data_IF_487358917607
#
_entry.id   IF_487358917607
#
_cell.length_a   1.000
_cell.length_b   1.000
_cell.length_c   1.000
_cell.angle_alpha   90.00
_cell.angle_beta   90.00
_cell.angle_gamma   90.00
#
_symmetry.space_group_name_H-M   'P 1'
#
loop_
_entity.id
_entity.type
_entity.pdbx_description
1 polymer ?
#
# COMPACT_ATOMS: atom_id res chain seq x y z
N UNK A 1 22.32 -17.34 -2.53
CA UNK A 1 20.45 -17.45 -2.31
C UNK A 1 20.37 -16.40 -3.21
N UNK A 2 19.71 -17.00 -4.21
CA UNK A 2 18.72 -16.39 -5.04
C UNK A 2 17.37 -16.29 -3.95
N UNK A 3 17.04 -14.73 -4.13
CA UNK A 3 16.00 -14.21 -3.30
C UNK A 3 14.55 -14.24 -4.41
N UNK A 4 13.95 -15.17 -4.66
CA UNK A 4 12.76 -15.25 -5.05
C UNK A 4 11.91 -14.17 -4.55
N UNK A 5 11.54 -13.55 -5.55
CA UNK A 5 10.91 -11.97 -5.17
C UNK A 5 9.72 -12.00 -5.70
N UNK A 6 8.86 -12.41 -5.39
CA UNK A 6 7.09 -12.30 -6.13
C UNK A 6 6.82 -11.08 -6.35
N UNK A 7 6.89 -10.69 -7.37
CA UNK A 7 5.69 -9.39 -7.22
C UNK A 7 4.56 -9.38 -8.28
N UNK A 8 3.71 -9.45 -7.06
CA UNK A 8 2.37 -9.52 -7.47
C UNK A 8 1.91 -7.97 -7.68
N UNK A 9 1.54 -7.84 -9.09
CA UNK A 9 0.86 -6.46 -9.44
C UNK A 9 -0.75 -7.11 -8.96
N UNK A 10 -1.19 -6.08 -8.05
CA UNK A 10 -2.77 -5.86 -7.27
C UNK A 10 -2.86 -4.39 -7.10
N UNK A 11 -3.89 -4.11 -6.81
CA UNK A 11 -4.50 -2.71 -6.80
C UNK A 11 -4.20 -2.00 -4.98
N UNK A 12 -2.67 -2.44 -4.85
CA UNK A 12 -2.71 -2.30 -3.10
C UNK A 12 -2.75 -0.91 -2.85
N UNK A 13 -2.55 -0.25 -3.82
CA UNK A 13 -2.40 0.96 -3.72
C UNK A 13 -3.96 1.83 -3.72
N UNK A 14 -4.50 1.73 -4.11
CA UNK A 14 -6.11 1.68 -4.64
C UNK A 14 -7.14 1.19 -3.13
N UNK A 15 -6.53 0.10 -2.73
CA UNK A 15 -7.07 -0.57 -1.67
C UNK A 15 -6.28 0.18 -0.23
N UNK A 16 -5.47 0.75 -0.26
CA UNK A 16 -4.83 1.15 0.85
C UNK A 16 -5.14 2.65 0.30
N UNK A 17 -5.29 3.71 0.04
CA UNK A 17 -6.11 4.86 -0.51
C UNK A 17 -8.00 4.66 0.18
N UNK A 18 -8.67 3.80 -0.74
CA UNK A 18 -9.80 3.24 0.24
C UNK A 18 -10.02 2.76 1.67
N UNK A 19 -9.24 2.09 2.18
CA UNK A 19 -8.88 1.97 3.57
C UNK A 19 -8.50 3.42 4.33
N UNK A 20 -7.78 4.35 3.80
CA UNK A 20 -7.13 5.48 4.44
C UNK A 20 -8.45 6.22 4.74
N UNK A 21 -9.40 6.42 3.38
CA UNK A 21 -10.67 7.14 3.34
C UNK A 21 -11.10 6.97 4.43
N UNK A 22 -11.48 5.83 4.57
CA UNK A 22 -13.02 4.81 5.40
C UNK A 22 -12.06 5.47 6.73
N UNK A 23 -11.08 5.19 7.37
CA UNK A 23 -10.61 5.29 8.67
C UNK A 23 -11.09 7.32 8.57
N UNK A 24 -10.56 7.93 7.68
CA UNK A 24 -9.90 9.53 7.98
C UNK A 24 -11.66 9.79 8.40
N UNK A 25 -12.98 9.19 8.06
CA UNK A 25 -14.48 9.13 8.18
C UNK A 25 -14.51 9.33 9.54
N UNK A 26 -13.90 8.01 10.25
CA UNK A 26 -14.43 7.35 11.43
C UNK A 26 -13.01 7.93 13.13
N UNK A 27 -12.17 8.77 12.45
CA UNK A 27 -11.43 9.69 13.60
C UNK A 27 -11.12 10.55 13.66
N UNK A 28 -10.72 11.58 14.07
CA UNK A 28 -10.15 12.90 14.15
C UNK A 28 -9.26 13.43 12.85
N UNK A 29 -9.29 14.80 12.39
CA UNK A 29 -8.10 14.45 11.04
C UNK A 29 -6.96 14.56 11.44
N UNK A 30 -6.20 13.54 11.14
CA UNK A 30 -4.38 13.89 11.79
C UNK A 30 -3.68 12.53 11.49
N UNK A 31 -4.29 11.12 11.59
CA UNK A 31 -4.18 9.76 11.27
C UNK A 31 -4.56 9.44 9.75
N UNK A 32 -3.21 9.54 9.63
CA UNK A 32 -3.21 9.28 7.63
C UNK A 32 -2.81 7.68 7.38
N UNK A 33 -2.22 7.15 8.70
CA UNK A 33 -1.49 5.88 8.25
C UNK A 33 -2.47 4.59 8.70
N UNK A 34 -2.24 3.52 7.94
CA UNK A 34 -2.88 2.72 8.36
C UNK A 34 -2.09 1.89 9.05
N UNK A 35 -2.26 1.49 10.46
CA UNK A 35 -1.30 0.53 11.28
C UNK A 35 -0.58 -0.82 10.23
N UNK A 36 0.28 -0.65 10.57
CA UNK A 36 1.31 -1.77 9.73
C UNK A 36 1.32 -2.42 8.43
N UNK A 37 0.76 -0.70 7.83
CA UNK A 37 0.97 -0.71 5.95
C UNK A 37 2.20 0.25 6.00
N UNK A 38 3.16 -0.11 5.20
CA UNK A 38 4.40 0.96 5.00
C UNK A 38 4.01 1.72 3.33
N UNK A 39 4.11 2.75 3.33
CA UNK A 39 3.71 3.00 1.93
C UNK A 39 4.40 4.17 1.22
N UNK A 40 5.71 4.20 0.11
CA UNK A 40 6.67 4.76 -0.53
C UNK A 40 6.31 4.85 -1.70
N UNK A 41 6.38 6.75 -2.02
CA UNK A 41 6.06 6.51 -3.61
C UNK A 41 7.15 7.32 -4.06
N UNK A 42 7.74 7.22 -5.46
CA UNK A 42 8.95 7.14 -6.12
C UNK A 42 8.70 7.71 -7.24
N UNK A 43 9.18 7.74 -8.61
CA UNK A 43 9.53 7.54 -9.72
C UNK A 43 9.80 9.26 -10.51
N UNK A 44 9.38 9.51 -11.66
CA UNK A 44 9.67 10.49 -12.77
C UNK A 44 8.23 10.97 -12.61
N UNK A 45 8.28 12.22 -13.71
CA UNK A 45 6.74 12.97 -14.15
C UNK A 45 6.12 12.06 -15.26
N UNK A 46 7.13 10.91 -15.47
CA UNK A 46 6.76 10.08 -16.75
C UNK A 46 6.02 8.51 -16.67
N UNK A 47 6.70 8.26 -14.76
CA UNK A 47 6.40 7.14 -14.41
C UNK A 47 6.14 7.17 -12.91
N UNK A 48 4.90 6.64 -12.19
CA UNK A 48 4.65 7.03 -10.54
C UNK A 48 5.00 5.72 -9.90
N UNK A 49 5.85 5.08 -8.88
CA UNK A 49 6.15 4.15 -8.71
C UNK A 49 5.91 3.89 -7.09
N UNK A 50 4.59 3.14 -6.82
CA UNK A 50 4.10 3.07 -5.49
C UNK A 50 4.13 1.81 -4.78
N UNK A 51 4.81 1.68 -3.94
CA UNK A 51 5.47 0.79 -3.22
C UNK A 51 4.93 0.46 -1.37
N UNK A 52 3.50 -0.79 -1.19
CA UNK A 52 3.05 -0.52 -0.34
C UNK A 52 3.28 -2.04 0.29
N UNK A 53 3.93 -1.87 1.84
CA UNK A 53 4.68 -3.36 2.40
C UNK A 53 3.52 -3.48 3.60
N UNK A 54 2.93 -4.50 3.59
CA UNK A 54 1.90 -4.65 4.94
C UNK A 54 3.00 -5.92 5.67
N UNK A 55 3.11 -5.14 7.02
CA UNK A 55 4.11 -6.00 7.96
C UNK A 55 3.37 -5.97 9.00
N UNK A 56 1.91 -6.29 9.00
CA UNK A 56 1.05 -6.95 10.06
C UNK A 56 -0.22 -7.65 9.84
N UNK A 57 -0.42 -8.04 10.81
CA UNK A 57 -1.95 -9.51 10.39
C UNK A 57 -2.95 -8.28 10.70
N UNK A 58 -2.90 -6.32 11.28
CA UNK A 58 -3.89 -5.30 10.87
C UNK A 58 -3.78 -5.08 9.63
N UNK A 59 -2.78 -4.72 9.02
CA UNK A 59 -2.43 -4.20 7.96
C UNK A 59 -3.22 -4.96 6.78
N UNK A 60 -2.81 -6.65 7.39
CA UNK A 60 -3.85 -7.42 6.07
C UNK A 60 -5.25 -7.50 6.49
N UNK A 61 -6.04 -7.71 7.35
CA UNK A 61 -7.47 -7.32 7.64
C UNK A 61 -7.74 -5.76 7.25
N UNK A 62 -6.69 -4.52 7.09
CA UNK A 62 -7.32 -3.49 6.62
C UNK A 62 -7.49 -3.46 4.98
N UNK A 63 -6.26 -4.22 4.75
CA UNK A 63 -6.46 -4.20 3.47
C UNK A 63 -7.20 -4.79 2.46
N UNK A 64 -7.66 -6.09 3.48
CA UNK A 64 -8.02 -7.36 2.55
C UNK A 64 -6.75 -8.23 1.56
N UNK A 65 -5.05 -7.97 2.01
CA UNK A 65 -4.61 -8.29 1.75
C UNK A 65 -2.77 -9.02 1.95
N UNK A 66 -2.88 -10.24 1.35
CA UNK A 66 -1.56 -10.99 2.62
C UNK A 66 -0.72 -9.58 2.98
N UNK A 67 0.20 -10.34 4.13
CA UNK A 67 1.10 -9.81 4.38
C UNK A 67 2.21 -9.59 3.26
N UNK A 68 2.84 -8.48 2.72
CA UNK A 68 3.56 -8.51 1.36
C UNK A 68 4.29 -7.42 1.17
N UNK A 69 5.01 -7.67 -0.09
CA UNK A 69 5.44 -6.13 -0.64
C UNK A 69 4.70 -6.16 -2.12
N UNK A 70 3.75 -4.96 -2.41
CA UNK A 70 3.21 -4.92 -3.47
C UNK A 70 3.93 -3.55 -3.92
N UNK A 71 4.00 -3.51 -5.47
CA UNK A 71 4.47 -2.76 -6.44
C UNK A 71 3.10 -2.09 -6.99
N UNK A 72 2.81 -0.58 -7.26
CA UNK A 72 1.88 -0.01 -8.34
C UNK A 72 2.94 0.74 -9.31
N UNK A 73 3.06 0.39 -10.81
CA UNK A 73 3.20 1.63 -11.36
C UNK A 73 2.21 2.34 -12.30
N UNK A 74 2.33 3.24 -12.33
CA UNK A 74 1.17 4.08 -13.51
C UNK A 74 2.30 4.90 -14.35
N UNK A 75 2.04 4.20 -15.92
CA UNK A 75 2.36 5.08 -16.80
C UNK A 75 1.44 6.06 -17.84
N UNK A 76 1.82 7.12 -18.07
CA UNK A 76 0.59 7.93 -19.06
C UNK A 76 0.31 7.21 -20.23
#
# INVERSE_FOLDING_TARGET
MEQKRTVVTDLAIELFELAREEMARQEPPGKEEIPGVEVVNEGTEEIKISRVKINSVQGQNALGKPMGNYITMEVP
#
